data_IF_927126811988
#
_entry.id   IF_927126811988
#
_cell.length_a   1.000
_cell.length_b   1.000
_cell.length_c   1.000
_cell.angle_alpha   90.00
_cell.angle_beta   90.00
_cell.angle_gamma   90.00
#
_symmetry.space_group_name_H-M   'P 1'
#
loop_
_entity.id
_entity.type
_entity.pdbx_description
1 polymer ?
#
# COMPACT_ATOMS: atom_id res chain seq x y z
N UNK A 1 -4.61 31.86 8.04
CA UNK A 1 -5.02 31.04 6.42
C UNK A 1 -4.39 29.93 6.91
N UNK A 2 -5.10 28.80 6.76
CA UNK A 2 -5.03 27.19 6.27
C UNK A 2 -4.44 26.63 5.29
N UNK A 3 -3.49 25.75 4.85
CA UNK A 3 -2.83 25.07 4.41
C UNK A 3 -3.53 23.59 4.00
N UNK A 4 -3.91 23.46 3.02
CA UNK A 4 -4.35 21.92 2.52
C UNK A 4 -3.58 20.93 2.04
N UNK A 5 -2.97 20.19 2.48
CA UNK A 5 -1.83 19.16 1.84
C UNK A 5 -2.47 17.87 1.44
N UNK A 6 -2.65 17.55 0.23
CA UNK A 6 -3.37 16.46 -0.19
C UNK A 6 -1.83 15.49 -1.11
N UNK A 7 -2.18 14.06 -1.04
CA UNK A 7 -1.49 13.08 -1.50
C UNK A 7 -1.25 13.40 -3.15
N UNK A 8 -2.37 13.89 -3.64
CA UNK A 8 -2.37 13.49 -5.47
C UNK A 8 -2.54 15.49 -5.72
N UNK A 9 -2.25 15.37 -6.82
CA UNK A 9 -2.36 16.84 -7.83
C UNK A 9 -4.26 16.79 -8.20
N UNK A 10 -5.07 15.72 -8.54
CA UNK A 10 -6.44 15.83 -8.85
C UNK A 10 -6.88 15.78 -7.49
N UNK A 11 -6.64 15.25 -6.33
CA UNK A 11 -7.42 15.45 -5.10
C UNK A 11 -7.30 16.85 -4.86
N UNK A 12 -5.68 17.32 -4.57
CA UNK A 12 -5.69 18.72 -4.33
C UNK A 12 -6.79 19.84 -4.65
N UNK A 13 -6.90 19.56 -6.59
CA UNK A 13 -7.81 20.45 -7.45
C UNK A 13 -8.88 20.50 -7.34
N UNK A 14 -9.39 19.14 -6.34
CA UNK A 14 -11.20 19.23 -6.06
C UNK A 14 -11.51 19.56 -5.17
N UNK A 15 -10.37 19.37 -4.22
CA UNK A 15 -10.46 20.47 -2.60
C UNK A 15 -10.28 21.54 -3.31
N UNK A 16 -9.42 22.34 -3.65
CA UNK A 16 -9.10 23.47 -3.83
C UNK A 16 -10.94 24.01 -4.30
N UNK A 17 -11.32 23.58 -5.44
CA UNK A 17 -12.43 24.07 -6.06
C UNK A 17 -13.70 23.80 -4.70
N UNK A 18 -13.37 23.09 -3.79
CA UNK A 18 -14.16 22.67 -3.07
C UNK A 18 -14.52 24.03 -1.88
N UNK A 19 -13.32 24.54 -1.22
CA UNK A 19 -12.87 25.65 -0.70
C UNK A 19 -12.87 26.80 -1.13
N UNK A 20 -12.99 27.24 -2.29
CA UNK A 20 -12.94 28.22 -2.93
C UNK A 20 -11.85 28.66 -3.51
N UNK A 21 -10.33 28.01 -3.63
CA UNK A 21 -9.49 28.17 -3.72
C UNK A 21 -8.48 28.27 -5.19
N UNK A 22 -9.33 29.16 -5.50
CA UNK A 22 -9.65 29.04 -7.09
C UNK A 22 -8.29 29.38 -8.17
N UNK A 23 -7.28 30.51 -7.30
CA UNK A 23 -6.16 31.09 -8.32
C UNK A 23 -4.98 30.13 -7.91
N UNK A 24 -4.66 29.44 -9.48
CA UNK A 24 -3.27 28.74 -9.66
C UNK A 24 -1.96 29.45 -9.58
N UNK A 25 -1.37 28.97 -8.56
CA UNK A 25 -0.03 29.38 -8.36
C UNK A 25 0.81 27.72 -8.92
N UNK A 26 2.28 28.03 -9.07
CA UNK A 26 3.08 26.86 -9.34
C UNK A 26 3.02 25.96 -8.30
N UNK A 27 2.53 24.77 -8.42
CA UNK A 27 2.51 23.76 -7.46
C UNK A 27 1.35 23.89 -5.88
N UNK A 28 0.60 24.65 -6.59
CA UNK A 28 -0.58 25.08 -5.10
C UNK A 28 -1.67 25.59 -5.80
N UNK A 29 -2.64 26.01 -5.39
CA UNK A 29 -3.64 26.84 -5.44
C UNK A 29 -4.06 27.35 -3.89
N UNK A 30 -4.71 29.14 -4.13
CA UNK A 30 -4.67 29.84 -3.21
C UNK A 30 -6.36 30.28 -3.65
N UNK A 31 -6.57 31.18 -2.15
CA UNK A 31 -8.46 31.81 -2.34
C UNK A 31 -8.83 31.33 -1.37
N UNK A 32 -9.71 32.27 -1.10
CA UNK A 32 -10.73 32.02 0.46
C UNK A 32 -10.13 31.58 1.55
N UNK A 33 -8.85 32.73 1.98
CA UNK A 33 -8.34 31.99 3.58
C UNK A 33 -7.81 30.76 3.03
N UNK A 34 -7.65 30.02 2.41
CA UNK A 34 -6.92 28.98 2.03
C UNK A 34 -5.39 28.87 0.68
N UNK A 35 -4.78 27.69 0.95
CA UNK A 35 -3.79 27.37 0.73
C UNK A 35 -3.57 26.11 0.33
N UNK A 36 -3.67 25.36 -0.71
CA UNK A 36 -4.01 23.94 -1.20
C UNK A 36 -2.68 23.27 -1.91
N UNK A 37 -2.10 22.39 -1.69
CA UNK A 37 -0.84 21.56 -2.09
C UNK A 37 -0.68 20.46 -2.25
N UNK A 38 -0.05 19.98 -2.79
CA UNK A 38 0.35 18.56 -2.72
C UNK A 38 1.47 18.02 -2.63
N UNK A 39 1.69 16.44 -2.08
CA UNK A 39 2.91 15.76 -2.38
C UNK A 39 2.53 14.44 -3.81
N UNK A 40 3.31 14.22 -4.41
CA UNK A 40 3.11 13.05 -5.57
C UNK A 40 3.78 11.49 -5.28
N UNK A 41 3.21 11.14 -3.93
CA UNK A 41 3.72 10.27 -3.33
C UNK A 41 4.92 10.19 -2.65
N UNK A 42 5.75 9.53 -2.20
CA UNK A 42 7.05 10.36 -1.56
C UNK A 42 7.92 11.12 -1.84
N UNK A 43 7.82 12.24 -1.03
CA UNK A 43 8.76 13.44 -1.26
C UNK A 43 9.91 13.06 -0.41
N UNK A 44 10.21 12.70 0.42
CA UNK A 44 10.97 12.58 1.76
C UNK A 44 10.84 10.94 1.63
N UNK A 45 12.59 10.12 1.93
CA UNK A 45 12.77 8.81 2.07
C UNK A 45 13.37 8.71 3.16
N UNK A 46 13.96 7.68 3.52
CA UNK A 46 15.26 7.20 4.33
C UNK A 46 16.12 7.08 3.85
N UNK A 47 17.40 8.15 4.17
CA UNK A 47 18.54 7.70 3.42
C UNK A 47 19.32 6.65 3.05
N UNK A 48 19.77 6.22 2.20
CA UNK A 48 20.27 5.02 1.73
C UNK A 48 22.11 4.94 2.70
N UNK A 49 22.47 3.57 2.58
CA UNK A 49 23.74 3.32 3.63
C UNK A 49 24.89 4.29 3.20
N UNK A 50 25.15 5.14 2.17
CA UNK A 50 26.09 5.42 1.40
C UNK A 50 26.46 7.19 2.19
N UNK A 51 24.70 7.82 2.94
CA UNK A 51 24.74 8.84 4.02
C UNK A 51 25.26 8.05 5.85
N UNK A 52 25.80 6.94 5.63
CA UNK A 52 25.69 6.54 6.87
C UNK A 52 27.31 6.47 6.71
N UNK A 53 28.01 6.39 6.15
CA UNK A 53 29.27 5.51 5.46
C UNK A 53 30.01 4.44 5.03
N UNK A 54 28.93 3.92 4.16
CA UNK A 54 28.83 2.42 3.48
C UNK A 54 28.56 2.43 2.38
N UNK A 55 29.64 2.87 1.85
CA UNK A 55 29.14 3.21 -0.29
C UNK A 55 29.37 1.88 -0.67
N UNK A 56 30.03 1.21 0.15
CA UNK A 56 30.85 -0.60 -0.52
C UNK A 56 29.84 -1.38 -0.13
N UNK A 57 29.87 -2.77 -0.91
CA UNK A 57 29.52 -4.27 -0.36
C UNK A 57 30.81 -4.93 0.10
N UNK A 58 30.71 -4.64 1.59
CA UNK A 58 31.41 -5.04 2.01
C UNK A 58 31.19 -5.99 3.39
N UNK A 59 31.51 -6.97 3.60
CA UNK A 59 30.43 -7.98 4.63
C UNK A 59 30.66 -7.44 6.16
N UNK A 60 32.26 -7.14 6.38
CA UNK A 60 32.45 -6.20 7.52
C UNK A 60 31.86 -5.18 8.11
N UNK A 61 31.14 -4.77 6.81
CA UNK A 61 29.85 -3.79 7.64
C UNK A 61 28.30 -4.40 7.66
N UNK A 62 28.59 -5.44 7.66
CA UNK A 62 26.89 -5.93 7.81
C UNK A 62 26.83 -6.13 9.49
N UNK A 63 25.27 -6.46 9.73
CA UNK A 63 24.24 -5.14 9.71
C UNK A 63 24.44 -4.16 9.30
N UNK A 64 23.88 -3.07 8.84
CA UNK A 64 23.95 -1.67 8.70
C UNK A 64 22.95 -1.52 9.85
N UNK A 65 22.60 -1.12 10.57
CA UNK A 65 21.68 -0.41 11.54
C UNK A 65 21.99 0.81 12.10
N UNK A 66 21.22 2.15 11.21
CA UNK A 66 21.04 3.35 11.48
C UNK A 66 20.52 3.76 12.54
N UNK A 67 21.52 5.08 13.69
CA UNK A 67 21.09 5.58 14.59
C UNK A 67 21.17 6.94 14.65
N UNK A 68 20.61 7.90 14.38
CA UNK A 68 19.20 7.92 14.48
C UNK A 68 18.68 7.54 12.54
N UNK A 69 18.24 6.87 12.17
CA UNK A 69 17.16 7.13 10.76
C UNK A 69 17.49 8.58 10.23
N UNK A 70 18.07 8.73 9.13
CA UNK A 70 17.87 10.47 8.51
C UNK A 70 16.90 10.22 7.84
N UNK A 71 16.59 11.65 7.52
CA UNK A 71 15.45 12.28 6.35
C UNK A 71 16.50 12.52 5.07
N UNK A 72 15.72 11.91 3.76
CA UNK A 72 16.62 13.33 2.78
C UNK A 72 15.57 12.94 1.75
N UNK A 73 15.27 14.17 0.84
CA UNK A 73 14.52 13.87 -0.56
C UNK A 73 14.65 12.88 -0.77
N UNK A 74 13.84 12.34 -1.75
CA UNK A 74 12.90 11.35 -2.40
C UNK A 74 14.70 11.69 -3.84
N UNK A 75 15.83 10.23 -3.83
CA UNK A 75 16.38 10.06 -4.92
C UNK A 75 16.07 9.29 -6.71
N UNK A 76 17.17 9.87 -7.75
CA UNK A 76 16.79 9.28 -8.24
C UNK A 76 18.30 9.18 -8.85
N UNK A 77 18.42 7.82 -9.82
CA UNK A 77 19.77 6.92 -10.19
C UNK A 77 19.98 7.93 -11.17
N UNK A 78 21.17 8.32 -11.54
CA UNK A 78 21.56 9.14 -12.88
C UNK A 78 23.16 8.54 -13.07
N UNK A 79 23.22 7.63 -13.50
CA UNK A 79 23.91 6.68 -14.10
C UNK A 79 24.52 5.80 -12.92
N UNK A 80 25.85 5.99 -12.58
CA UNK A 80 26.34 5.05 -11.18
C UNK A 80 25.28 6.31 -9.98
N UNK A 81 25.40 7.01 -10.05
CA UNK A 81 25.58 8.07 -8.59
C UNK A 81 23.66 8.08 -8.65
N UNK A 82 23.42 8.48 -7.37
CA UNK A 82 22.50 8.95 -6.94
C UNK A 82 22.02 10.23 -6.88
N UNK A 83 21.47 11.36 -7.16
CA UNK A 83 21.00 12.71 -6.84
C UNK A 83 19.32 12.72 -6.10
N UNK A 84 19.22 13.85 -5.63
CA UNK A 84 17.97 14.47 -5.16
C UNK A 84 17.19 14.56 -6.44
N UNK A 85 15.87 14.02 -6.52
CA UNK A 85 15.06 13.99 -7.43
C UNK A 85 14.44 15.51 -7.39
N UNK A 86 15.00 16.55 -8.48
CA UNK A 86 14.63 17.61 -8.87
C UNK A 86 12.88 18.44 -8.71
N UNK A 87 12.05 17.42 -9.23
CA UNK A 87 10.69 17.31 -8.71
C UNK A 87 10.16 17.62 -7.99
N UNK A 88 11.00 16.26 -6.47
CA UNK A 88 10.46 16.37 -5.67
C UNK A 88 10.93 17.55 -4.56
N UNK A 89 12.45 17.82 -4.68
CA UNK A 89 13.23 19.10 -4.35
C UNK A 89 12.10 20.29 -4.64
N UNK A 90 11.50 20.62 -5.99
CA UNK A 90 10.95 21.94 -6.26
C UNK A 90 9.46 21.87 -5.30
N UNK A 91 8.39 20.61 -5.33
CA UNK A 91 7.92 20.80 -4.79
C UNK A 91 7.75 20.60 -3.30
N UNK A 92 9.01 20.43 -2.61
CA UNK A 92 9.44 20.47 -1.56
C UNK A 92 9.47 21.89 -0.46
N UNK A 93 10.06 22.45 -1.25
CA UNK A 93 10.08 23.90 -1.54
C UNK A 93 8.64 24.96 -1.39
N UNK A 94 7.82 24.52 -2.57
CA UNK A 94 6.39 24.87 -3.04
C UNK A 94 5.94 24.69 -1.24
N UNK A 95 5.97 23.39 -1.18
CA UNK A 95 5.06 22.87 0.09
C UNK A 95 5.76 23.81 1.35
N UNK A 96 6.60 24.30 1.75
CA UNK A 96 7.34 24.76 3.21
C UNK A 96 7.03 26.38 2.51
N UNK A 97 6.75 26.53 1.72
CA UNK A 97 6.24 28.35 1.51
C UNK A 97 4.67 28.06 1.78
N UNK A 98 3.76 27.14 1.25
CA UNK A 98 2.92 26.85 2.08
C UNK A 98 2.57 26.54 3.28
N UNK A 99 3.48 26.09 4.08
CA UNK A 99 3.63 26.03 5.06
C UNK A 99 3.45 27.10 6.06
N UNK A 100 4.45 27.80 5.08
CA UNK A 100 5.45 29.08 6.19
C UNK A 100 4.32 30.32 6.35
N UNK A 101 3.14 30.44 5.28
CA UNK A 101 2.32 31.45 5.13
C UNK A 101 0.93 30.96 5.85
N UNK A 102 0.73 29.83 6.77
CA UNK A 102 0.01 29.11 7.06
C UNK A 102 -0.48 29.49 8.53
N UNK A 103 -1.62 29.28 9.37
CA UNK A 103 -1.53 29.21 10.69
C UNK A 103 -1.83 27.53 10.98
N UNK A 104 -1.64 27.09 10.28
CA UNK A 104 -2.59 25.15 10.39
C UNK A 104 -2.89 24.74 9.44
N UNK A 105 -2.24 23.72 9.34
CA UNK A 105 -2.61 22.37 8.38
C UNK A 105 -3.39 21.40 8.20
N UNK A 106 -3.99 21.27 7.33
CA UNK A 106 -5.02 20.52 6.88
C UNK A 106 -4.56 18.97 6.30
N UNK A 107 -3.96 18.11 6.72
CA UNK A 107 -3.84 16.81 6.01
C UNK A 107 -4.96 16.13 5.47
N UNK A 108 -4.76 16.22 4.21
CA UNK A 108 -5.83 15.54 3.41
C UNK A 108 -4.99 14.39 2.30
N UNK A 109 -3.96 13.67 2.47
CA UNK A 109 -3.52 12.54 1.99
C UNK A 109 -4.24 11.76 2.09
N UNK A 110 -3.77 10.21 1.99
CA UNK A 110 -5.22 9.31 1.61
C UNK A 110 -5.27 8.42 3.15
N UNK A 111 -6.80 8.05 3.71
CA UNK A 111 -7.04 7.62 4.74
C UNK A 111 -6.27 6.53 5.11
N UNK A 112 -4.88 6.37 5.41
CA UNK A 112 -3.97 4.95 5.62
C UNK A 112 -2.69 5.70 6.28
N UNK A 113 -2.24 4.09 6.67
CA UNK A 113 -1.04 4.22 7.26
C UNK A 113 -0.28 5.20 6.54
N UNK A 114 0.55 5.00 5.09
CA UNK A 114 0.76 5.15 4.25
C UNK A 114 0.71 6.94 3.88
N UNK A 115 -0.13 7.28 3.68
CA UNK A 115 -1.02 8.60 3.92
C UNK A 115 0.02 9.23 4.92
N UNK A 116 -0.96 9.17 6.02
CA UNK A 116 0.26 9.23 7.07
C UNK A 116 1.25 9.45 7.60
N UNK A 117 2.01 8.73 7.24
CA UNK A 117 3.71 8.30 6.39
C UNK A 117 4.28 9.47 5.96
N UNK A 118 3.29 9.47 4.56
CA UNK A 118 3.99 10.84 3.56
C UNK A 118 3.91 11.98 3.92
N UNK A 119 2.82 12.65 4.86
CA UNK A 119 2.61 13.77 5.60
C UNK A 119 3.49 13.94 6.56
N UNK A 120 4.12 13.04 7.68
CA UNK A 120 4.91 12.81 8.70
C UNK A 120 6.64 13.27 8.22
N UNK A 121 6.40 12.79 7.21
CA UNK A 121 7.87 12.54 7.05
C UNK A 121 8.46 14.16 5.96
N UNK A 122 7.31 14.15 5.56
CA UNK A 122 7.54 15.89 5.02
C UNK A 122 7.66 17.12 5.92
N UNK A 123 6.45 16.70 7.32
CA UNK A 123 6.29 17.57 8.59
C UNK A 123 7.58 17.53 8.86
N UNK A 124 8.35 16.86 9.37
CA UNK A 124 9.37 16.35 10.05
C UNK A 124 10.76 16.78 9.15
N UNK A 125 11.25 16.34 7.78
CA UNK A 125 11.86 16.98 7.13
C UNK A 125 12.08 18.60 6.92
N UNK A 126 10.72 19.18 6.88
CA UNK A 126 10.50 20.62 6.83
C UNK A 126 10.78 21.73 8.02
N UNK A 127 10.97 20.68 9.42
CA UNK A 127 11.13 20.92 10.61
C UNK A 127 9.72 21.68 11.18
N UNK A 128 9.02 21.42 10.12
CA UNK A 128 7.30 22.55 10.77
C UNK A 128 7.26 21.82 12.12
N UNK A 129 6.46 22.56 13.04
CA UNK A 129 5.92 22.88 14.24
C UNK A 129 4.31 23.18 14.50
N UNK A 130 4.14 23.62 13.06
CA UNK A 130 2.51 24.14 12.92
C UNK A 130 1.37 23.20 13.73
N UNK A 131 0.37 23.36 14.38
CA UNK A 131 -0.45 22.43 14.56
C UNK A 131 -1.20 22.26 13.23
N UNK A 132 -1.60 20.76 13.31
CA UNK A 132 -2.03 19.97 11.95
C UNK A 132 -3.46 19.69 12.43
N UNK A 133 -4.49 19.11 11.71
CA UNK A 133 -6.02 18.65 11.77
C UNK A 133 -5.90 17.78 10.33
N UNK A 134 -6.09 16.40 10.54
CA UNK A 134 -6.51 15.26 9.69
C UNK A 134 -8.12 14.98 9.10
N UNK A 135 -8.08 15.29 7.52
CA UNK A 135 -8.80 15.21 6.87
C UNK A 135 -9.12 13.38 6.58
N UNK A 136 -10.01 12.92 7.45
CA UNK A 136 -10.05 11.54 7.25
C UNK A 136 -11.21 11.00 6.68
N UNK A 137 -11.45 10.85 5.38
CA UNK A 137 -12.30 10.24 4.33
C UNK A 137 -12.19 9.44 3.80
N UNK A 138 -12.94 8.13 3.31
CA UNK A 138 -13.00 7.14 2.47
C UNK A 138 -13.48 7.56 1.25
N UNK A 139 -14.16 8.40 0.69
CA UNK A 139 -14.61 8.71 -0.82
C UNK A 139 -13.93 10.43 -1.00
N UNK A 140 -13.74 10.64 -1.91
CA UNK A 140 -13.33 11.90 -2.77
C UNK A 140 -14.64 12.83 -3.48
N UNK A 141 -15.89 12.07 -3.14
CA UNK A 141 -17.06 13.06 -3.76
C UNK A 141 -16.98 14.50 -2.67
N UNK A 142 -17.87 15.76 -3.48
CA UNK A 142 -17.43 16.92 -2.96
C UNK A 142 -18.32 16.79 -1.43
N UNK A 143 -19.63 15.92 -1.00
CA UNK A 143 -20.22 16.00 0.22
C UNK A 143 -19.09 15.67 1.30
N UNK A 144 -18.31 14.32 1.09
CA UNK A 144 -17.81 13.61 1.89
C UNK A 144 -16.46 14.99 2.18
N UNK A 145 -15.69 15.41 1.18
CA UNK A 145 -14.78 16.68 1.39
C UNK A 145 -15.52 17.51 1.98
N UNK A 146 -16.69 18.06 1.73
CA UNK A 146 -17.59 19.16 2.71
C UNK A 146 -17.35 18.76 4.22
N UNK A 147 -18.18 17.50 4.50
CA UNK A 147 -18.04 17.41 5.95
C UNK A 147 -16.86 17.21 6.57
N UNK A 148 -16.35 16.46 6.08
CA UNK A 148 -14.75 16.02 6.17
C UNK A 148 -14.23 17.81 7.26
N UNK A 149 -13.83 18.26 6.11
CA UNK A 149 -13.39 19.83 6.37
C UNK A 149 -14.32 20.70 7.40
N UNK A 150 -15.41 20.28 7.52
CA UNK A 150 -16.48 20.94 8.86
C UNK A 150 -15.83 20.75 10.26
N UNK A 151 -15.31 18.94 10.24
CA UNK A 151 -14.73 19.01 11.29
C UNK A 151 -13.73 18.08 11.59
N UNK A 152 -12.46 18.21 11.16
CA UNK A 152 -11.29 17.59 11.02
C UNK A 152 -10.96 16.86 12.23
N UNK A 153 -10.40 16.32 12.16
CA UNK A 153 -10.02 15.56 13.26
C UNK A 153 -8.47 15.99 13.88
N UNK A 154 -8.52 15.85 15.57
CA UNK A 154 -6.53 16.50 15.98
C UNK A 154 -5.68 15.43 15.02
N UNK A 155 -4.95 15.88 14.52
CA UNK A 155 -3.67 15.58 14.21
C UNK A 155 -3.10 14.28 14.67
N UNK A 156 -2.99 14.52 16.25
CA UNK A 156 -2.52 13.86 16.94
C UNK A 156 -3.20 12.23 17.27
N UNK A 157 -4.12 12.34 17.43
CA UNK A 157 -4.90 11.04 17.14
C UNK A 157 -4.39 10.12 16.47
N UNK A 158 -3.47 10.41 15.04
CA UNK A 158 -2.83 9.61 14.50
C UNK A 158 -1.39 9.17 14.86
N UNK A 159 -0.92 9.74 15.70
CA UNK A 159 0.40 9.19 15.89
C UNK A 159 0.68 8.13 16.07
N UNK A 160 -0.13 6.92 16.47
CA UNK A 160 0.35 5.38 16.97
C UNK A 160 -0.04 5.06 15.22
N UNK A 161 -0.85 5.32 14.24
CA UNK A 161 -0.71 4.82 12.87
C UNK A 161 0.47 5.54 12.28
N UNK A 162 1.04 6.88 12.36
CA UNK A 162 2.45 7.31 12.23
C UNK A 162 3.53 6.07 12.50
N UNK A 163 3.43 6.26 13.75
CA UNK A 163 4.42 4.91 14.21
C UNK A 163 4.37 4.10 13.65
N UNK A 164 3.43 3.43 13.67
CA UNK A 164 3.28 1.96 12.79
C UNK A 164 3.91 1.82 11.80
N UNK A 165 3.64 2.92 10.60
CA UNK A 165 4.09 3.28 9.39
C UNK A 165 5.32 3.61 9.31
N UNK A 166 6.09 4.57 10.49
CA UNK A 166 7.17 4.55 10.33
C UNK A 166 8.13 3.27 10.79
N UNK A 167 7.69 2.42 11.87
CA UNK A 167 8.43 1.42 12.21
C UNK A 167 8.75 0.70 10.85
N UNK A 168 7.35 0.38 9.96
CA UNK A 168 7.45 -0.72 8.71
C UNK A 168 8.43 0.26 8.41
N UNK A 169 8.30 1.58 7.40
CA UNK A 169 9.48 1.89 6.79
C UNK A 169 10.81 1.39 7.07
N UNK A 170 11.06 1.35 8.47
CA UNK A 170 12.69 1.11 9.21
C UNK A 170 12.56 -0.09 9.16
N UNK A 171 11.83 -1.04 9.27
CA UNK A 171 12.06 -2.41 9.48
C UNK A 171 12.22 -2.94 7.64
N UNK A 172 11.65 -2.60 6.97
CA UNK A 172 11.59 -2.63 5.16
C UNK A 172 12.77 -2.40 5.11
N UNK A 173 13.73 -1.11 5.68
CA UNK A 173 14.85 -0.31 4.84
C UNK A 173 15.91 -1.64 5.27
N UNK A 174 16.22 -2.13 6.79
CA UNK A 174 17.15 -2.68 7.44
C UNK A 174 17.30 -4.35 6.94
N UNK A 175 15.63 -4.57 7.18
CA UNK A 175 15.43 -6.31 5.83
C UNK A 175 15.85 -5.86 4.44
N UNK A 176 15.67 -5.23 4.12
CA UNK A 176 15.63 -5.09 2.52
C UNK A 176 17.38 -4.48 1.92
N UNK A 177 18.04 -3.38 2.58
CA UNK A 177 19.32 -2.92 2.50
C UNK A 177 20.16 -4.43 3.27
N UNK A 178 19.99 -4.91 4.39
CA UNK A 178 21.12 -6.20 4.40
C UNK A 178 21.21 -7.18 4.24
N UNK A 179 19.52 -7.93 3.84
CA UNK A 179 19.63 -9.02 2.97
C UNK A 179 19.95 -8.89 1.26
N UNK A 180 19.64 -7.67 0.52
CA UNK A 180 20.26 -7.41 -0.69
C UNK A 180 21.81 -7.34 -0.45
N UNK A 181 22.58 -6.41 0.01
CA UNK A 181 23.86 -6.85 0.69
C UNK A 181 24.35 -8.00 0.43
N UNK A 182 23.90 -8.68 1.43
CA UNK A 182 24.35 -9.99 1.76
C UNK A 182 24.62 -11.01 0.69
N UNK A 183 23.28 -11.36 0.10
CA UNK A 183 22.80 -11.99 -0.95
C UNK A 183 24.35 -11.94 -2.36
N UNK A 184 24.23 -9.97 -2.68
CA UNK A 184 24.72 -9.82 -3.63
C UNK A 184 26.37 -10.19 -3.43
N UNK A 185 26.60 -9.83 -2.14
CA UNK A 185 28.46 -10.41 -2.01
C UNK A 185 28.48 -11.88 -1.89
N UNK A 186 27.74 -12.79 -1.33
CA UNK A 186 27.31 -14.53 -0.98
C UNK A 186 27.49 -14.89 -2.57
N UNK A 187 27.25 -14.18 -4.03
CA UNK A 187 26.60 -14.46 -5.06
C UNK A 187 27.49 -14.17 -6.08
N UNK A 188 28.42 -12.96 -5.56
CA UNK A 188 29.17 -12.30 -6.19
C UNK A 188 28.20 -11.54 -7.44
N UNK A 189 26.85 -10.37 -7.41
CA UNK A 189 26.39 -9.96 -8.56
C UNK A 189 25.02 -9.44 -7.71
N UNK A 190 24.46 -8.25 -8.39
CA UNK A 190 23.32 -7.41 -8.23
C UNK A 190 22.06 -8.05 -7.97
N UNK A 191 21.80 -8.22 -6.24
CA UNK A 191 20.58 -8.91 -6.12
C UNK A 191 19.52 -8.01 -5.44
N UNK A 192 18.56 -8.11 -5.59
CA UNK A 192 17.49 -7.84 -4.41
C UNK A 192 16.90 -8.61 -3.86
N UNK A 193 16.37 -8.23 -2.14
CA UNK A 193 15.85 -9.05 -1.41
C UNK A 193 14.91 -8.09 -0.53
N UNK A 194 13.41 -8.41 -0.59
CA UNK A 194 12.61 -7.61 0.11
C UNK A 194 11.41 -8.39 0.55
N UNK A 195 11.46 -7.73 1.73
CA UNK A 195 10.29 -8.52 2.35
C UNK A 195 8.78 -8.72 1.95
N UNK A 196 8.20 -7.73 1.14
CA UNK A 196 7.44 -7.89 0.48
C UNK A 196 7.71 -8.46 -1.37
N UNK A 197 8.48 -7.73 -1.60
CA UNK A 197 8.93 -8.42 -3.13
C UNK A 197 9.50 -9.61 -3.39
N UNK A 198 9.94 -10.08 -2.39
CA UNK A 198 10.69 -11.50 -2.83
C UNK A 198 9.59 -12.77 -2.71
N UNK A 199 8.48 -12.96 -1.61
CA UNK A 199 7.72 -13.57 -1.38
C UNK A 199 6.11 -13.39 -2.40
N UNK A 200 6.58 -12.27 -3.28
CA UNK A 200 4.89 -11.90 -3.99
C UNK A 200 5.86 -12.73 -5.06
N UNK A 201 7.04 -12.47 -5.51
CA UNK A 201 8.23 -13.17 -6.97
C UNK A 201 8.08 -14.67 -6.59
N UNK A 202 8.04 -15.09 -5.29
CA UNK A 202 8.38 -16.52 -4.75
C UNK A 202 7.13 -17.28 -5.15
N UNK A 203 5.77 -16.31 -4.77
CA UNK A 203 4.49 -17.19 -5.11
C UNK A 203 4.20 -17.09 -6.67
N UNK A 204 4.70 -16.06 -7.50
CA UNK A 204 4.15 -16.00 -8.79
C UNK A 204 4.69 -17.04 -9.42
N UNK A 205 6.28 -17.44 -9.23
CA UNK A 205 7.20 -18.23 -9.57
C UNK A 205 6.43 -19.55 -9.39
N UNK A 206 6.25 -19.94 -7.96
CA UNK A 206 5.64 -21.03 -7.70
C UNK A 206 4.14 -21.47 -8.87
N UNK A 207 3.40 -20.58 -8.88
CA UNK A 207 2.24 -20.58 -9.68
C UNK A 207 2.63 -20.69 -11.24
N UNK A 208 3.72 -20.51 -11.77
CA UNK A 208 4.23 -20.40 -12.95
C UNK A 208 4.70 -21.88 -12.87
N UNK A 209 5.56 -22.89 -12.49
CA UNK A 209 5.98 -23.91 -12.14
C UNK A 209 4.85 -24.59 -12.24
N UNK A 210 3.82 -24.70 -10.90
CA UNK A 210 2.72 -25.41 -11.24
C UNK A 210 1.56 -25.23 -12.36
N UNK A 211 1.54 -24.59 -13.03
CA UNK A 211 0.77 -24.46 -14.70
C UNK A 211 2.00 -25.14 -15.45
N UNK A 212 3.27 -24.79 -15.71
CA UNK A 212 4.31 -25.62 -16.35
C UNK A 212 4.29 -27.21 -16.64
N UNK A 213 4.15 -27.41 -15.29
CA UNK A 213 3.98 -28.85 -14.88
C UNK A 213 2.95 -29.14 -14.57
N UNK A 214 1.66 -28.47 -14.91
CA UNK A 214 0.67 -29.39 -14.71
C UNK A 214 0.16 -30.76 -15.57
N UNK A 215 -0.38 -31.70 -15.09
CA UNK A 215 -0.73 -32.78 -16.08
C UNK A 215 -2.12 -32.86 -15.67
N UNK A 216 -2.36 -33.09 -16.75
CA UNK A 216 -4.33 -33.04 -16.44
C UNK A 216 -4.67 -34.85 -15.65
N UNK A 217 -5.21 -34.91 -14.54
CA UNK A 217 -5.79 -36.06 -13.99
C UNK A 217 -7.11 -36.36 -14.00
N UNK A 218 -7.59 -37.07 -14.21
CA UNK A 218 -9.55 -37.37 -14.19
C UNK A 218 -9.57 -37.65 -13.16
N UNK A 219 -10.90 -36.97 -12.40
CA UNK A 219 -11.21 -36.89 -11.33
C UNK A 219 -13.10 -37.75 -11.42
N UNK A 220 -13.28 -37.64 -10.47
CA UNK A 220 -15.24 -38.04 -10.46
C UNK A 220 -15.78 -38.10 -9.23
N UNK A 221 -17.01 -37.08 -9.64
CA UNK A 221 -17.83 -37.17 -8.86
C UNK A 221 -19.32 -37.84 -9.18
N UNK A 222 -19.84 -37.88 -7.63
CA UNK A 222 -21.55 -38.41 -7.63
C UNK A 222 -21.96 -37.72 -7.62
N UNK A 223 -23.27 -37.58 -8.76
CA UNK A 223 -24.23 -35.97 -8.87
C UNK A 223 -25.20 -37.55 -8.38
N UNK A 224 -26.36 -36.21 -7.35
CA UNK A 224 -27.71 -36.82 -7.59
C UNK A 224 -28.49 -36.20 -8.37
N UNK A 225 -29.56 -36.73 -8.99
CA UNK A 225 -30.82 -35.91 -9.78
C UNK A 225 -31.89 -36.19 -9.00
N UNK A 226 -32.50 -35.55 -8.28
CA UNK A 226 -33.57 -35.58 -7.23
C UNK A 226 -34.87 -36.00 -8.07
N UNK A 227 -35.95 -36.74 -8.11
CA UNK A 227 -37.23 -37.33 -8.93
C UNK A 227 -37.94 -35.92 -8.77
N UNK A 228 -38.60 -35.53 -9.76
CA UNK A 228 -39.45 -34.11 -9.68
C UNK A 228 -38.65 -32.52 -9.39
N UNK A 229 -37.43 -32.30 -9.43
CA UNK A 229 -37.31 -31.07 -9.02
C UNK A 229 -35.78 -31.85 -10.14
N UNK A 230 -35.53 -29.58 -10.88
CA UNK A 230 -34.94 -29.49 -11.65
C UNK A 230 -33.25 -28.86 -11.08
N UNK A 231 -32.63 -29.51 -10.09
CA UNK A 231 -31.89 -29.29 -9.25
C UNK A 231 -31.13 -30.29 -9.59
N UNK A 232 -29.39 -30.12 -9.47
CA UNK A 232 -28.69 -31.39 -9.38
C UNK A 232 -27.74 -30.83 -8.05
N UNK A 233 -27.74 -31.90 -7.23
CA UNK A 233 -26.48 -32.44 -6.45
C UNK A 233 -24.93 -32.71 -6.31
N UNK A 234 -24.35 -32.18 -6.22
CA UNK A 234 -23.18 -32.51 -6.23
C UNK A 234 -22.16 -32.83 -5.10
N UNK A 235 -21.99 -34.22 -5.38
CA UNK A 235 -21.03 -34.76 -3.88
C UNK A 235 -19.82 -34.24 -3.85
N UNK A 236 -19.50 -33.56 -2.55
CA UNK A 236 -18.16 -32.55 -2.49
C UNK A 236 -17.12 -33.49 -2.38
N UNK A 237 -17.17 -34.87 -2.24
CA UNK A 237 -16.05 -36.04 -2.46
C UNK A 237 -15.45 -36.01 -3.57
N UNK A 238 -14.61 -36.08 -3.83
CA UNK A 238 -13.78 -36.13 -5.57
C UNK A 238 -12.67 -37.36 -5.50
N UNK A 239 -13.18 -38.77 -6.43
CA UNK A 239 -12.52 -39.80 -6.56
C UNK A 239 -11.30 -39.57 -7.49
N UNK A 240 -10.48 -40.42 -7.01
CA UNK A 240 -9.48 -40.82 -7.91
C UNK A 240 -9.52 -41.76 -9.26
N UNK A 241 -10.70 -42.58 -9.27
CA UNK A 241 -11.16 -43.44 -10.11
C UNK A 241 -12.65 -43.77 -10.06
N UNK A 242 -12.62 -44.20 -11.49
CA UNK A 242 -14.32 -44.28 -11.73
C UNK A 242 -14.39 -45.89 -11.18
N UNK A 243 -14.04 -46.61 -10.44
CA UNK A 243 -14.14 -47.40 -9.85
C UNK A 243 -14.20 -47.23 -7.78
N UNK A 244 -13.56 -46.40 -7.33
CA UNK A 244 -14.45 -45.80 -6.29
C UNK A 244 -15.04 -45.08 -6.29
N UNK A 245 -15.63 -44.44 -7.28
CA UNK A 245 -16.80 -43.50 -7.65
C UNK A 245 -17.99 -44.54 -7.51
N UNK A 246 -17.60 -45.62 -7.91
CA UNK A 246 -18.86 -46.66 -8.20
C UNK A 246 -18.88 -47.25 -7.39
N UNK A 247 -18.13 -47.52 -6.25
CA UNK A 247 -18.19 -48.29 -4.97
C UNK A 247 -19.36 -47.10 -4.36
N UNK A 248 -18.51 -46.34 -4.19
CA UNK A 248 -19.14 -45.29 -3.08
C UNK A 248 -20.73 -44.90 -3.49
N UNK A 249 -20.90 -45.52 -4.78
CA UNK A 249 -22.53 -45.41 -5.35
C UNK A 249 -23.45 -46.53 -4.75
N UNK A 250 -22.55 -47.38 -4.73
CA UNK A 250 -23.15 -48.75 -4.10
C UNK A 250 -23.72 -48.63 -2.79
N UNK A 251 -23.10 -47.83 -1.79
CA UNK A 251 -23.47 -47.56 -0.52
C UNK A 251 -24.63 -46.57 -0.35
N UNK A 252 -25.08 -46.16 -1.82
CA UNK A 252 -26.24 -45.41 -1.60
C UNK A 252 -27.21 -45.69 -1.96
N UNK A 253 -28.32 -45.69 -1.03
CA UNK A 253 -29.58 -46.38 -1.07
C UNK A 253 -30.12 -45.31 -2.39
N UNK A 254 -30.92 -45.97 -3.38
CA UNK A 254 -31.43 -44.48 -4.36
C UNK A 254 -32.77 -44.60 -4.02
N UNK A 255 -33.08 -45.09 -3.01
CA UNK A 255 -34.75 -44.86 -2.40
C UNK A 255 -34.89 -44.05 -0.82
N UNK A 256 -33.92 -43.78 -0.66
CA UNK A 256 -33.43 -42.70 0.52
C UNK A 256 -33.47 -41.36 0.18
N UNK A 257 -34.49 -40.90 1.00
CA UNK A 257 -34.93 -39.43 0.89
C UNK A 257 -33.75 -38.72 1.58
N UNK A 258 -32.97 -37.78 0.11
CA UNK A 258 -32.22 -36.80 0.57
C UNK A 258 -32.90 -35.62 1.33
N UNK A 259 -32.41 -35.26 3.01
CA UNK A 259 -32.82 -34.60 3.99
C UNK A 259 -32.20 -32.84 3.09
N UNK A 260 -32.70 -31.91 2.98
CA UNK A 260 -31.97 -30.88 3.08
C UNK A 260 -31.84 -30.14 4.42
N UNK A 261 -30.62 -30.08 4.46
CA UNK A 261 -29.87 -29.38 6.10
C UNK A 261 -30.11 -27.76 6.19
N UNK A 262 -29.33 -27.40 4.76
CA UNK A 262 -29.37 -25.59 4.70
C UNK A 262 -29.44 -25.40 3.37
N UNK A 263 -30.07 -24.30 3.01
CA UNK A 263 -29.86 -23.15 2.10
C UNK A 263 -29.07 -22.23 2.36
N UNK A 264 -28.33 -22.29 1.11
CA UNK A 264 -27.70 -20.69 1.15
C UNK A 264 -27.33 -20.30 -0.42
N UNK A 265 -28.03 -18.80 -0.54
CA UNK A 265 -28.10 -18.45 -1.92
C UNK A 265 -25.99 -17.47 -2.16
N UNK A 266 -25.73 -17.64 -2.88
CA UNK A 266 -23.89 -16.98 -2.93
C UNK A 266 -24.46 -16.33 -4.54
N UNK A 267 -24.88 -15.37 -4.55
CA UNK A 267 -25.00 -14.13 -5.34
C UNK A 267 -23.21 -13.99 -6.14
N UNK A 268 -23.37 -14.13 -7.07
CA UNK A 268 -21.71 -13.47 -7.65
C UNK A 268 -21.81 -12.18 -7.89
N UNK A 269 -20.75 -11.77 -7.49
CA UNK A 269 -20.89 -9.95 -7.70
C UNK A 269 -20.13 -9.80 -9.04
#
# INVERSE_FOLDING_TARGET
MKCIIAEKPSVARDIARIVGATHKEEGCFSGNGHVVTWAFGHLVTLAMPEAYGFPTYSRDQLPIIPEPFRLVVRQIRKGTTYMDDPSALKQLNIIRKCFDRSDRIIVATDAGREGELIFRLIYAYLDCRKPFDRLWISSLTDKAIREGLSRPADGRQYDRLYLSGKARSEADWLVGINASRALSIARGGAYSLGRVQTPTLSMICRRYIEHRDFRSVPFWKIHALPTGLSVRAIGETTYESRKAADRAMEDLDPREALIVSSVSVQTST
#
